data_IF_197705737597
#
_entry.id   IF_197705737597
#
_cell.length_a   1.000
_cell.length_b   1.000
_cell.length_c   1.000
_cell.angle_alpha   90.00
_cell.angle_beta   90.00
_cell.angle_gamma   90.00
#
_symmetry.space_group_name_H-M   'P 1'
#
loop_
_entity.id
_entity.type
_entity.pdbx_description
1 polymer ?
#
# COMPACT_ATOMS: atom_id res chain seq x y z
N UNK A 1 -0.82 52.98 -14.37
CA UNK A 1 -2.05 51.81 -14.09
C UNK A 1 -1.61 50.69 -14.13
N UNK A 2 -1.43 49.73 -12.76
CA UNK A 2 -0.78 48.35 -12.88
C UNK A 2 -2.17 47.72 -13.04
N UNK A 3 -1.75 46.75 -14.12
CA UNK A 3 -3.06 45.64 -14.53
C UNK A 3 -3.57 45.20 -13.41
N UNK A 4 -4.59 45.37 -13.33
CA UNK A 4 -5.47 43.96 -12.24
C UNK A 4 -5.54 42.51 -12.33
N UNK A 5 -5.56 42.32 -13.68
CA UNK A 5 -5.50 40.89 -13.70
C UNK A 5 -4.21 40.33 -13.73
N UNK A 6 -2.97 41.12 -13.95
CA UNK A 6 -1.48 40.35 -13.72
C UNK A 6 -1.42 40.16 -11.55
N UNK A 7 -2.21 40.79 -11.23
CA UNK A 7 -2.16 40.82 -9.52
C UNK A 7 -2.67 39.01 -9.09
N UNK A 8 -4.07 38.79 -9.99
CA UNK A 8 -4.70 37.43 -9.80
C UNK A 8 -3.88 35.92 -10.21
N UNK A 9 -3.17 36.25 -11.12
CA UNK A 9 -2.57 35.28 -11.65
C UNK A 9 -1.53 34.92 -10.62
N UNK A 10 -0.26 35.84 -10.09
CA UNK A 10 0.56 35.54 -9.49
C UNK A 10 0.05 34.87 -8.08
N UNK A 11 -0.85 35.09 -7.87
CA UNK A 11 -1.66 34.57 -6.63
C UNK A 11 -2.06 33.27 -6.38
N UNK A 12 -2.75 32.86 -7.76
CA UNK A 12 -3.12 30.95 -7.89
C UNK A 12 -2.03 30.53 -7.59
N UNK A 13 -0.26 31.26 -8.40
CA UNK A 13 0.58 30.19 -8.76
C UNK A 13 1.37 29.67 -7.62
N UNK A 14 1.01 31.09 -6.41
CA UNK A 14 1.89 30.60 -5.26
C UNK A 14 0.90 29.85 -4.29
N UNK A 15 -0.16 29.71 -4.59
CA UNK A 15 -1.24 28.88 -4.04
C UNK A 15 -0.52 27.22 -4.14
N UNK A 16 -0.66 26.91 -5.57
CA UNK A 16 -0.43 25.46 -5.73
C UNK A 16 0.74 24.79 -5.63
N UNK A 17 1.59 25.98 -5.99
CA UNK A 17 3.10 25.88 -5.48
C UNK A 17 3.42 25.55 -3.95
N UNK A 18 2.75 26.15 -3.06
CA UNK A 18 3.36 26.08 -1.73
C UNK A 18 2.11 24.78 -1.01
N UNK A 19 1.30 24.62 -1.50
CA UNK A 19 0.53 23.49 -1.19
C UNK A 19 1.57 21.98 -1.97
N UNK A 20 1.76 22.09 -2.93
CA UNK A 20 2.41 20.91 -3.15
C UNK A 20 3.79 20.68 -2.24
N UNK A 21 4.58 21.84 -2.30
CA UNK A 21 5.52 21.54 -1.65
C UNK A 21 5.86 21.29 0.06
N UNK A 22 4.29 21.54 0.31
CA UNK A 22 3.76 21.13 1.70
C UNK A 22 3.43 19.58 1.92
N UNK A 23 2.75 18.79 0.39
CA UNK A 23 2.79 17.65 0.76
C UNK A 23 3.99 17.12 0.38
N UNK A 24 4.86 17.26 -0.83
CA UNK A 24 6.39 16.71 -0.98
C UNK A 24 6.95 16.41 0.41
N UNK A 25 7.10 17.65 1.10
CA UNK A 25 7.26 17.48 2.37
C UNK A 25 6.93 16.55 2.98
N UNK A 26 5.57 16.47 3.88
CA UNK A 26 4.54 15.47 4.27
C UNK A 26 5.08 14.06 3.74
N UNK A 27 5.12 14.06 2.56
CA UNK A 27 5.29 12.60 2.48
C UNK A 27 6.20 11.99 2.45
N UNK A 28 7.69 12.46 2.08
CA UNK A 28 9.09 12.38 2.09
C UNK A 28 9.01 11.94 4.00
N UNK A 29 8.81 13.10 4.74
CA UNK A 29 8.82 12.50 6.45
C UNK A 29 8.07 11.35 6.62
N UNK A 30 6.73 11.18 6.48
CA UNK A 30 5.77 10.08 6.37
C UNK A 30 6.95 8.77 6.14
N UNK A 31 7.11 8.59 4.99
CA UNK A 31 8.01 7.59 4.38
C UNK A 31 8.87 7.31 4.98
N UNK A 32 9.57 8.01 5.94
CA UNK A 32 10.49 7.50 6.71
C UNK A 32 9.95 6.81 8.27
N UNK A 33 8.94 7.05 8.28
CA UNK A 33 8.12 6.27 9.30
C UNK A 33 7.85 4.94 9.21
N UNK A 34 7.48 4.48 8.35
CA UNK A 34 7.38 3.40 7.86
C UNK A 34 8.27 2.61 6.88
N UNK A 35 9.56 3.40 6.16
CA UNK A 35 9.99 2.82 5.37
C UNK A 35 11.66 2.13 5.91
N UNK A 36 11.88 1.01 5.17
CA UNK A 36 13.40 0.36 6.28
C UNK A 36 14.16 1.78 5.47
N UNK A 37 14.94 2.25 6.69
CA UNK A 37 15.76 3.04 6.75
C UNK A 37 17.03 2.61 5.89
N UNK A 38 17.62 1.27 5.44
CA UNK A 38 18.26 0.62 4.76
C UNK A 38 18.17 0.57 3.11
N UNK A 39 17.02 0.36 2.52
CA UNK A 39 16.14 0.56 1.56
C UNK A 39 17.13 1.91 0.42
N UNK A 40 17.41 1.77 -0.29
CA UNK A 40 17.86 2.70 -1.39
C UNK A 40 16.44 3.59 -2.16
N UNK A 41 15.62 2.61 -2.22
CA UNK A 41 14.34 3.12 -3.04
C UNK A 41 13.01 2.72 -2.32
N UNK A 42 12.19 2.66 -2.43
CA UNK A 42 10.93 2.24 -1.90
C UNK A 42 9.64 2.43 -3.12
N UNK A 43 9.07 1.45 -3.30
CA UNK A 43 8.03 1.15 -4.49
C UNK A 43 6.75 2.08 -4.09
N UNK A 44 6.57 3.43 -4.41
CA UNK A 44 5.22 3.83 -4.59
C UNK A 44 4.21 3.51 -5.55
N UNK A 45 2.83 3.55 -5.11
CA UNK A 45 1.80 3.12 -6.12
C UNK A 45 1.17 4.44 -6.55
N UNK A 46 1.41 4.51 -7.90
CA UNK A 46 1.58 5.92 -8.32
C UNK A 46 -0.17 7.04 -8.29
N UNK A 47 -1.07 6.58 -7.64
CA UNK A 47 -2.09 7.15 -7.34
C UNK A 47 -2.35 7.25 -5.77
N UNK A 48 -2.56 8.17 -5.18
CA UNK A 48 -3.24 8.00 -3.49
C UNK A 48 -4.27 7.65 -3.61
N UNK A 49 -4.80 6.54 -2.18
CA UNK A 49 -5.93 6.30 -1.97
C UNK A 49 -6.74 7.39 -1.10
N UNK A 50 -7.92 7.15 -0.63
CA UNK A 50 -9.14 8.34 -0.47
C UNK A 50 -9.13 7.32 0.64
N UNK A 51 -8.37 7.55 2.51
CA UNK A 51 -8.93 6.86 3.25
C UNK A 51 -10.47 7.25 3.96
N UNK A 52 -11.32 6.44 4.43
CA UNK A 52 -12.38 6.87 4.88
C UNK A 52 -12.76 6.96 6.47
N UNK A 53 -11.74 8.30 6.56
CA UNK A 53 -11.79 8.73 7.86
C UNK A 53 -12.67 9.18 8.47
N UNK A 54 -14.25 9.55 8.45
CA UNK A 54 -15.47 9.47 8.78
C UNK A 54 -15.71 8.24 9.64
N UNK A 55 -14.93 7.39 9.42
CA UNK A 55 -15.64 5.79 9.69
C UNK A 55 -13.96 5.77 10.75
N UNK A 56 -13.30 6.39 10.76
CA UNK A 56 -11.83 5.78 12.16
C UNK A 56 -12.32 6.80 13.42
N UNK A 57 -12.48 5.84 14.28
CA UNK A 57 -12.96 5.90 15.37
C UNK A 57 -11.60 5.83 16.38
N UNK A 58 -10.58 6.77 17.06
CA UNK A 58 -10.15 6.64 17.81
C UNK A 58 -11.48 5.77 19.26
N UNK A 59 -10.42 4.86 20.16
CA UNK A 59 -11.22 4.41 21.30
C UNK A 59 -11.34 5.90 21.95
N UNK A 60 -11.89 5.54 23.13
CA UNK A 60 -11.60 6.73 24.96
C UNK A 60 -10.46 6.55 24.95
N UNK A 61 -9.41 5.66 25.36
CA UNK A 61 -7.98 5.79 26.11
C UNK A 61 -6.99 6.43 24.86
N UNK A 62 -7.20 6.11 23.94
CA UNK A 62 -6.43 6.83 22.78
C UNK A 62 -6.40 7.98 22.56
N UNK A 63 -7.76 8.53 22.89
CA UNK A 63 -8.33 10.00 22.27
C UNK A 63 -7.92 11.13 23.90
N UNK A 64 -8.02 10.24 25.21
CA UNK A 64 -7.20 10.69 26.28
C UNK A 64 -5.91 10.70 26.25
N UNK A 65 -5.01 10.22 26.16
CA UNK A 65 -3.67 10.16 25.93
C UNK A 65 -3.25 11.46 24.89
N UNK A 66 -3.79 11.40 23.73
CA UNK A 66 -3.61 12.19 22.56
C UNK A 66 -3.84 13.84 23.23
N UNK A 67 -5.04 13.73 23.82
CA UNK A 67 -5.07 14.89 24.45
C UNK A 67 -4.68 15.56 25.54
N UNK A 68 -4.07 14.58 26.53
CA UNK A 68 -2.97 14.95 27.48
C UNK A 68 -1.90 15.17 26.55
N UNK A 69 -1.33 14.84 26.08
CA UNK A 69 0.01 15.31 25.18
C UNK A 69 0.09 16.37 24.34
N UNK A 70 -1.06 16.29 23.56
CA UNK A 70 -1.46 17.12 22.51
C UNK A 70 -2.58 18.27 22.98
N UNK A 71 -2.62 18.94 23.97
CA UNK A 71 -3.90 19.76 23.78
C UNK A 71 -4.21 20.47 22.84
N UNK A 72 -3.26 21.31 22.02
CA UNK A 72 -3.71 21.76 20.71
C UNK A 72 -4.73 21.16 19.23
N UNK A 73 -4.59 19.36 19.90
CA UNK A 73 -4.59 18.51 18.75
C UNK A 73 -6.23 18.47 18.74
N UNK A 74 -6.85 19.05 17.97
CA UNK A 74 -8.36 19.26 17.42
C UNK A 74 -8.86 18.03 16.45
N UNK A 75 -8.74 16.82 16.79
CA UNK A 75 -8.93 15.37 16.25
C UNK A 75 -9.63 15.13 15.17
N UNK A 76 -10.70 15.78 15.93
CA UNK A 76 -12.22 15.76 14.97
C UNK A 76 -11.97 16.59 13.43
N UNK A 77 -11.40 17.15 13.50
CA UNK A 77 -10.95 18.22 12.14
C UNK A 77 -10.49 17.36 10.71
N UNK A 78 -9.49 16.15 11.86
CA UNK A 78 -8.62 15.59 10.63
C UNK A 78 -9.66 14.57 10.30
N UNK A 79 -10.54 13.89 10.80
CA UNK A 79 -11.54 13.22 10.31
C UNK A 79 -13.29 13.31 9.77
N UNK A 80 -13.10 14.84 9.81
CA UNK A 80 -14.40 15.09 9.50
C UNK A 80 -13.80 15.76 8.04
N UNK A 81 -12.63 15.89 7.29
CA UNK A 81 -11.98 16.09 6.57
C UNK A 81 -12.36 14.74 5.44
N UNK A 82 -13.51 15.02 4.70
CA UNK A 82 -13.36 13.77 3.19
C UNK A 82 -12.44 14.46 2.43
N UNK A 83 -10.89 13.97 2.12
CA UNK A 83 -10.18 14.02 0.92
C UNK A 83 -11.55 13.24 -0.17
N UNK A 84 -11.70 14.49 -1.11
CA UNK A 84 -12.26 14.20 -1.81
C UNK A 84 -11.88 13.63 -3.38
N UNK A 85 -10.33 14.06 -3.72
CA UNK A 85 -9.83 13.80 -4.78
C UNK A 85 -8.54 12.60 -4.38
N UNK A 86 -8.10 11.63 -5.30
CA UNK A 86 -6.99 10.99 -5.14
C UNK A 86 -5.55 12.30 -5.74
N UNK A 87 -4.25 12.03 -5.47
CA UNK A 87 -3.16 12.74 -5.62
C UNK A 87 -2.62 11.53 -6.41
N UNK A 88 -2.10 11.80 -7.77
CA UNK A 88 -1.05 11.21 -8.71
C UNK A 88 0.56 11.81 -7.86
N UNK A 89 0.97 10.64 -7.36
CA UNK A 89 2.66 11.24 -7.11
C UNK A 89 3.60 11.37 -7.63
N UNK A 90 3.42 11.40 -9.32
CA UNK A 90 4.30 11.82 -9.87
C UNK A 90 3.96 13.26 -9.81
N UNK A 91 3.32 13.91 -9.80
CA UNK A 91 2.90 15.60 -9.36
C UNK A 91 3.80 15.84 -8.44
N UNK A 92 4.42 14.93 -7.95
CA UNK A 92 5.18 15.42 -6.89
C UNK A 92 6.49 15.24 -6.51
N UNK A 93 7.59 15.85 -5.51
CA UNK A 93 9.00 14.94 -5.80
C UNK A 93 9.18 14.38 -4.45
N UNK A 94 8.88 13.26 -4.35
CA UNK A 94 8.97 12.86 -3.15
C UNK A 94 10.32 11.93 -2.99
N UNK A 95 11.48 11.45 -2.27
CA UNK A 95 12.85 11.31 -2.42
C UNK A 95 12.45 9.82 -2.17
N UNK A 96 13.61 9.57 -2.81
CA UNK A 96 13.62 7.35 -2.86
C UNK A 96 12.17 6.99 -3.48
N UNK A 97 11.35 7.32 -3.78
CA UNK A 97 10.23 6.73 -4.28
C UNK A 97 10.71 6.67 -5.51
N UNK A 98 10.18 5.02 -5.75
CA UNK A 98 10.14 4.90 -7.12
C UNK A 98 8.79 4.45 -7.65
N UNK A 99 8.06 5.47 -8.27
CA UNK A 99 6.15 5.70 -8.68
C UNK A 99 6.39 4.46 -9.58
N UNK A 100 5.48 3.79 -9.19
CA UNK A 100 4.57 2.48 -9.77
C UNK A 100 3.30 2.38 -10.26
N UNK A 101 2.74 2.50 -11.80
CA UNK A 101 1.47 1.90 -11.93
C UNK A 101 1.23 0.61 -11.07
N UNK A 102 -0.04 0.19 -11.00
CA UNK A 102 -1.04 -0.97 -10.36
C UNK A 102 -0.36 -2.20 -11.33
N UNK A 103 -0.50 -1.81 -12.60
CA UNK A 103 -0.37 -2.70 -13.66
C UNK A 103 1.01 -3.29 -13.84
N UNK A 104 2.27 -1.96 -13.43
CA UNK A 104 3.59 -2.51 -14.05
C UNK A 104 3.66 -3.73 -12.54
N UNK A 105 2.83 -3.51 -11.12
CA UNK A 105 3.49 -4.51 -10.55
C UNK A 105 3.32 -5.94 -10.81
N UNK A 106 4.47 -6.51 -10.48
CA UNK A 106 4.46 -8.01 -11.46
C UNK A 106 3.08 -8.65 -11.01
N UNK A 107 2.42 -9.63 -11.43
CA UNK A 107 1.10 -10.08 -11.62
C UNK A 107 1.06 -11.44 -10.16
N UNK A 108 2.41 -11.81 -9.85
CA UNK A 108 2.67 -12.73 -9.17
C UNK A 108 2.18 -12.07 -7.21
N UNK A 109 2.64 -11.00 -7.43
CA UNK A 109 1.74 -10.26 -6.32
C UNK A 109 1.18 -10.43 -5.59
N UNK A 110 -0.38 -10.70 -6.31
CA UNK A 110 -1.69 -11.21 -5.61
C UNK A 110 -1.56 -13.09 -5.86
N UNK A 111 -0.21 -13.44 -4.80
CA UNK A 111 -0.52 -14.86 -4.43
C UNK A 111 -1.86 -15.21 -3.51
N UNK A 112 -2.19 -15.66 -4.38
CA UNK A 112 -3.29 -16.61 -3.75
C UNK A 112 -3.14 -18.35 -4.30
N UNK A 113 -2.92 -19.42 -3.76
CA UNK A 113 -2.27 -20.69 -3.91
C UNK A 113 -3.81 -20.92 -4.53
N UNK A 114 -4.03 -21.51 -5.37
CA UNK A 114 -5.31 -22.72 -5.86
C UNK A 114 -4.40 -23.56 -6.64
N UNK A 115 -4.70 -24.65 -6.07
CA UNK A 115 -4.70 -26.61 -5.83
C UNK A 115 -5.99 -26.39 -6.77
N UNK A 116 -5.79 -27.01 -8.02
CA UNK A 116 -6.56 -27.38 -8.85
C UNK A 116 -6.59 -28.81 -9.11
N UNK A 117 -7.21 -29.69 -8.50
CA UNK A 117 -7.48 -31.56 -8.68
C UNK A 117 -8.13 -31.88 -10.00
N UNK A 118 -7.42 -32.56 -10.92
CA UNK A 118 -7.97 -33.33 -11.73
C UNK A 118 -7.84 -34.78 -11.93
N UNK A 119 -8.64 -35.16 -12.50
CA UNK A 119 -8.52 -36.73 -12.70
C UNK A 119 -7.66 -37.29 -13.81
N UNK A 120 -7.18 -38.48 -14.01
CA UNK A 120 -6.58 -38.66 -15.09
C UNK A 120 -7.42 -38.91 -16.53
N UNK A 121 -8.43 -39.66 -16.43
CA UNK A 121 -9.46 -39.71 -17.38
C UNK A 121 -9.88 -37.62 -17.92
N UNK A 122 -9.48 -36.79 -17.23
CA UNK A 122 -9.71 -35.62 -17.58
C UNK A 122 -8.98 -35.31 -19.42
N UNK A 123 -10.14 -34.93 -20.17
CA UNK A 123 -10.24 -34.53 -21.80
C UNK A 123 -8.50 -33.54 -21.95
N UNK A 124 -7.82 -34.30 -22.73
CA UNK A 124 -6.45 -33.51 -23.08
C UNK A 124 -6.80 -31.99 -23.37
N UNK A 125 -7.68 -31.67 -24.04
CA UNK A 125 -8.26 -30.44 -25.20
C UNK A 125 -8.42 -29.49 -23.71
N UNK A 126 -9.20 -30.38 -22.35
CA UNK A 126 -9.31 -29.44 -21.41
C UNK A 126 -8.29 -28.81 -20.51
N UNK A 127 -7.24 -30.00 -20.33
CA UNK A 127 -5.80 -29.89 -19.47
C UNK A 127 -4.90 -28.87 -20.51
N UNK A 128 -5.44 -28.52 -21.35
CA UNK A 128 -4.42 -27.29 -22.06
C UNK A 128 -4.75 -26.19 -22.12
N UNK A 129 -6.74 -26.20 -22.30
CA UNK A 129 -6.47 -24.63 -22.02
C UNK A 129 -6.79 -24.53 -20.66
N UNK A 130 -6.60 -25.29 -19.71
CA UNK A 130 -6.79 -24.87 -18.22
C UNK A 130 -5.21 -24.64 -18.15
N UNK A 131 -3.82 -25.18 -18.73
CA UNK A 131 -2.70 -24.86 -18.38
C UNK A 131 -2.12 -23.15 -19.27
N UNK A 132 -2.81 -23.17 -20.46
CA UNK A 132 -2.73 -21.91 -21.02
C UNK A 132 -3.58 -21.09 -20.83
N UNK A 133 -4.15 -21.01 -20.04
CA UNK A 133 -4.86 -19.83 -19.10
C UNK A 133 -4.91 -19.88 -17.37
N UNK A 134 -3.66 -20.60 -17.38
CA UNK A 134 -3.37 -20.63 -15.77
C UNK A 134 -3.00 -19.37 -15.30
N UNK A 135 -3.91 -18.55 -14.39
CA UNK A 135 -3.25 -17.68 -13.83
C UNK A 135 -1.42 -17.40 -12.59
N UNK A 136 -1.28 -16.90 -12.40
CA UNK A 136 -0.06 -17.32 -11.57
C UNK A 136 -0.66 -17.88 -10.50
N UNK A 137 0.29 -18.64 -9.66
CA UNK A 137 -0.40 -19.12 -8.37
C UNK A 137 -1.46 -20.05 -8.32
N UNK A 138 -1.73 -20.98 -9.60
CA UNK A 138 -2.55 -21.81 -9.65
C UNK A 138 -1.62 -22.82 -10.04
N UNK A 139 -2.04 -24.27 -9.21
CA UNK A 139 -1.41 -25.16 -9.39
C UNK A 139 -2.05 -26.78 -9.87
N UNK A 140 -1.90 -27.35 -10.88
CA UNK A 140 -2.46 -27.95 -11.33
C UNK A 140 -1.97 -30.02 -11.32
N UNK A 141 -2.71 -30.51 -10.74
CA UNK A 141 -2.26 -31.66 -10.01
C UNK A 141 -3.32 -32.27 -10.49
N UNK A 142 -2.66 -33.85 -11.51
CA UNK A 142 -3.44 -34.83 -12.39
C UNK A 142 -3.33 -36.00 -11.27
N UNK A 143 -4.39 -36.26 -10.55
CA UNK A 143 -4.60 -37.70 -10.15
C UNK A 143 -5.62 -38.89 -10.52
N UNK A 144 -4.79 -39.90 -10.12
CA UNK A 144 -6.22 -41.27 -10.28
C UNK A 144 -7.29 -41.05 -9.23
N UNK A 145 -8.78 -41.45 -9.82
CA UNK A 145 -9.97 -41.71 -9.03
C UNK A 145 -9.61 -42.92 -8.31
N UNK A 146 -8.77 -43.78 -8.71
CA UNK A 146 -8.71 -45.55 -8.14
C UNK A 146 -7.25 -45.60 -6.84
N UNK A 147 -6.36 -44.37 -6.83
CA UNK A 147 -5.73 -44.22 -6.05
C UNK A 147 -5.92 -44.19 -4.21
N UNK A 148 -5.55 -44.32 -3.35
CA UNK A 148 -5.75 -44.31 -2.32
C UNK A 148 -5.66 -42.48 -1.65
N UNK A 149 -6.49 -42.42 -0.84
CA UNK A 149 -6.17 -41.28 -0.68
C UNK A 149 -4.65 -40.52 -0.08
N UNK A 150 -4.37 -41.38 0.49
CA UNK A 150 -2.77 -41.02 1.24
C UNK A 150 -2.18 -40.59 -0.20
N UNK A 151 -1.95 -41.44 -1.08
CA UNK A 151 -1.20 -41.21 -2.29
C UNK A 151 -1.73 -39.96 -3.32
N UNK A 152 -3.43 -39.68 -2.96
CA UNK A 152 -3.58 -38.39 -3.64
C UNK A 152 -3.11 -37.21 -2.99
N UNK A 153 -2.94 -37.41 -1.86
CA UNK A 153 -2.51 -36.02 -0.82
C UNK A 153 -0.83 -35.81 -1.15
N UNK A 154 -0.62 -36.90 -1.01
CA UNK A 154 1.49 -37.01 -1.78
C UNK A 154 1.50 -36.35 -3.10
N UNK A 155 0.63 -36.49 -3.81
CA UNK A 155 1.11 -35.82 -5.38
C UNK A 155 0.34 -34.25 -5.18
N UNK A 156 -0.32 -34.05 -4.43
CA UNK A 156 -1.00 -32.89 -3.99
C UNK A 156 0.11 -31.60 -3.26
N UNK A 157 1.12 -32.51 -2.11
CA UNK A 157 1.87 -32.12 -1.69
C UNK A 157 2.89 -31.75 -2.28
N UNK A 158 3.56 -32.67 -2.78
CA UNK A 158 4.90 -32.75 -3.89
C UNK A 158 4.74 -31.40 -4.96
N UNK A 159 3.23 -31.44 -6.01
CA UNK A 159 3.27 -30.20 -6.62
C UNK A 159 3.54 -29.00 -5.89
N UNK A 160 2.85 -28.94 -4.54
CA UNK A 160 3.06 -27.67 -4.17
C UNK A 160 4.31 -27.53 -3.17
N UNK A 161 4.87 -28.64 -2.84
CA UNK A 161 6.79 -28.20 -2.80
C UNK A 161 7.16 -27.51 -3.70
N UNK A 162 7.11 -28.35 -4.90
CA UNK A 162 7.57 -28.14 -6.00
C UNK A 162 7.57 -26.61 -6.70
N UNK A 163 6.54 -26.09 -6.75
CA UNK A 163 5.78 -24.63 -7.20
C UNK A 163 6.47 -24.05 -5.60
N UNK A 164 6.37 -24.13 -4.69
CA UNK A 164 7.22 -23.46 -3.26
C UNK A 164 8.59 -23.25 -3.68
N UNK A 165 9.35 -24.17 -3.93
CA UNK A 165 10.50 -24.21 -4.46
C UNK A 165 10.98 -23.08 -5.71
N UNK A 166 10.28 -23.59 -6.60
CA UNK A 166 10.55 -22.42 -7.83
C UNK A 166 10.20 -21.17 -7.72
N UNK A 167 9.15 -21.00 -7.08
CA UNK A 167 8.78 -19.76 -6.68
C UNK A 167 9.58 -19.02 -5.19
N UNK A 168 10.12 -19.77 -4.68
CA UNK A 168 11.32 -18.93 -3.64
C UNK A 168 12.39 -18.67 -4.38
N UNK A 169 12.75 -19.47 -5.93
CA UNK A 169 14.01 -19.53 -6.21
C UNK A 169 13.69 -18.00 -7.11
N UNK A 170 12.52 -18.28 -8.03
CA UNK A 170 12.05 -16.94 -8.59
C UNK A 170 11.78 -15.50 -8.20
N UNK A 171 11.43 -15.77 -6.94
CA UNK A 171 11.53 -14.27 -5.79
C UNK A 171 12.76 -14.23 -4.85
N UNK A 172 14.19 -14.82 -5.06
CA UNK A 172 15.86 -14.74 -4.73
C UNK A 172 16.10 -13.84 -5.96
N UNK A 173 15.44 -13.74 -7.20
CA UNK A 173 15.97 -12.85 -8.25
C UNK A 173 15.94 -11.39 -8.16
N UNK A 174 14.52 -10.88 -7.25
CA UNK A 174 14.28 -9.42 -6.82
C UNK A 174 14.96 -9.35 -5.51
N UNK A 175 15.84 -7.86 -5.97
CA UNK A 175 15.82 -6.39 -4.22
C UNK A 175 14.23 -6.37 -3.19
N UNK A 176 15.07 -6.75 -1.93
CA UNK A 176 14.08 -7.16 -0.95
C UNK A 176 13.17 -5.30 -1.06
N UNK A 177 13.49 -3.96 -1.93
CA UNK A 177 13.03 -2.86 -2.20
C UNK A 177 11.77 -3.22 -3.28
N UNK A 178 12.01 -3.91 -4.17
CA UNK A 178 11.76 -4.61 -5.62
C UNK A 178 9.87 -5.63 -5.17
N UNK A 179 9.97 -5.74 -3.97
CA UNK A 179 9.27 -7.16 -3.28
C UNK A 179 8.36 -6.39 -2.41
N UNK A 180 8.55 -5.48 -1.93
CA UNK A 180 7.48 -4.69 -1.24
C UNK A 180 6.70 -2.93 -1.76
N UNK A 181 5.50 -3.09 -1.45
CA UNK A 181 4.49 -1.89 -2.35
C UNK A 181 3.96 -1.17 -1.23
N UNK A 182 4.06 0.32 -1.30
CA UNK A 182 3.40 0.79 -0.44
C UNK A 182 2.29 1.84 -1.14
N UNK A 183 1.37 1.61 -0.50
CA UNK A 183 0.32 2.63 -1.05
C UNK A 183 -0.38 3.73 0.19
N UNK A 184 -0.12 5.01 -0.71
CA UNK A 184 -0.44 6.25 0.65
C UNK A 184 -1.90 6.44 0.34
N UNK A 185 -2.24 6.87 1.68
CA UNK A 185 -3.90 7.63 0.93
C UNK A 185 -3.53 9.27 1.06
N UNK A 186 -4.07 10.03 0.43
CA UNK A 186 -4.40 11.30 0.52
C UNK A 186 -4.27 12.35 1.72
N UNK A 187 -3.17 12.71 2.21
CA UNK A 187 -3.01 13.33 3.43
C UNK A 187 -4.09 14.47 3.85
N UNK A 188 -4.60 14.50 5.30
CA UNK A 188 -5.25 15.45 5.84
C UNK A 188 -4.77 15.81 6.41
N UNK A 189 -4.85 17.39 6.20
CA UNK A 189 -4.05 18.12 7.73
C UNK A 189 -5.01 18.95 8.22
N UNK A 190 -4.72 19.64 9.47
CA UNK A 190 -5.32 20.49 10.61
C UNK A 190 -5.55 21.78 9.97
N UNK A 191 -6.69 22.10 9.92
CA UNK A 191 -6.83 23.78 10.10
C UNK A 191 -5.85 24.81 9.72
N UNK A 192 -4.92 24.89 10.87
CA UNK A 192 -3.86 25.43 11.23
C UNK A 192 -2.63 24.49 10.92
N UNK A 193 -2.59 23.62 10.34
CA UNK A 193 -1.39 22.76 9.19
C UNK A 193 -0.37 22.08 10.50
N UNK A 194 -0.59 22.56 11.52
CA UNK A 194 0.40 21.72 12.78
C UNK A 194 0.14 20.01 12.66
N UNK A 195 -1.12 19.48 12.66
CA UNK A 195 -1.26 17.98 12.24
C UNK A 195 -1.75 17.86 10.99
N UNK A 196 -1.33 16.49 10.69
CA UNK A 196 -1.84 15.56 9.15
C UNK A 196 -1.67 14.15 9.99
N UNK A 197 -2.83 13.55 8.70
CA UNK A 197 -3.29 12.01 8.78
C UNK A 197 -2.88 11.55 7.83
N UNK A 198 -2.60 10.33 7.83
CA UNK A 198 -2.09 9.46 6.67
C UNK A 198 -2.34 7.74 6.90
N UNK A 199 -3.06 7.18 6.10
CA UNK A 199 -3.24 6.07 6.01
C UNK A 199 -2.05 5.37 4.85
N UNK A 200 -1.37 4.50 5.58
CA UNK A 200 0.03 3.27 4.48
C UNK A 200 -0.56 1.82 5.07
N UNK A 201 -0.75 1.96 3.54
CA UNK A 201 -1.05 0.44 3.66
C UNK A 201 0.33 -0.41 2.93
N UNK A 202 0.73 -1.50 3.21
CA UNK A 202 2.10 -2.14 3.02
C UNK A 202 1.33 -3.60 2.14
N UNK A 203 1.78 -3.76 0.79
CA UNK A 203 1.44 -4.51 0.23
C UNK A 203 2.69 -5.68 -0.07
N UNK A 204 2.98 -6.67 1.18
CA UNK A 204 4.23 -7.68 0.97
C UNK A 204 3.64 -8.73 0.22
N UNK A 205 4.57 -9.19 0.01
CA UNK A 205 4.86 -10.65 -0.71
C UNK A 205 4.53 -11.56 0.32
N UNK A 206 5.33 -11.63 1.75
CA UNK A 206 5.00 -12.87 2.69
C UNK A 206 3.98 -12.85 3.77
N UNK A 207 3.51 -11.34 3.80
CA UNK A 207 2.39 -10.92 4.67
C UNK A 207 1.08 -10.23 3.94
N UNK A 208 0.03 -11.06 4.21
CA UNK A 208 -1.37 -10.16 4.37
C UNK A 208 -1.10 -8.48 4.34
N UNK A 209 -2.10 -7.77 3.48
CA UNK A 209 -2.00 -6.53 3.22
C UNK A 209 -1.94 -5.77 4.50
N UNK A 210 -1.10 -5.43 5.50
CA UNK A 210 -0.64 -4.70 6.30
C UNK A 210 -0.63 -3.23 6.03
N UNK A 211 -1.73 -2.45 7.02
CA UNK A 211 -1.54 -0.99 6.99
C UNK A 211 -1.86 -0.40 7.98
N UNK A 212 -1.50 0.54 8.73
CA UNK A 212 -1.88 1.73 9.37
C UNK A 212 -2.20 2.96 9.10
N UNK A 213 -2.99 3.72 9.98
CA UNK A 213 -2.92 4.79 9.93
C UNK A 213 -2.16 5.71 10.51
N UNK A 214 -1.50 6.57 10.48
CA UNK A 214 -0.30 7.78 11.27
C UNK A 214 -0.86 8.83 11.57
N UNK A 215 -0.82 9.56 12.42
CA UNK A 215 -0.72 10.85 12.71
C UNK A 215 0.16 11.13 13.37
N UNK A 216 0.41 12.75 12.77
CA UNK A 216 1.87 13.82 12.68
C UNK A 216 1.77 14.46 12.97
N UNK A 217 2.68 15.52 13.69
CA UNK A 217 2.95 16.70 14.43
C UNK A 217 3.82 17.45 13.65
N UNK A 218 3.80 18.42 13.17
CA UNK A 218 4.81 19.56 12.75
C UNK A 218 5.64 20.02 13.60
N UNK A 219 6.79 19.72 13.87
CA UNK A 219 7.81 21.14 14.76
C UNK A 219 9.38 20.81 14.45
N UNK A 220 10.05 21.89 14.29
CA UNK A 220 11.19 21.85 13.98
C UNK A 220 11.61 21.58 12.58
N UNK A 221 10.74 22.25 11.64
CA UNK A 221 10.80 22.41 9.99
C UNK A 221 10.11 20.96 9.78
N UNK A 222 9.95 20.00 10.24
CA UNK A 222 9.99 18.42 9.74
C UNK A 222 8.77 17.52 10.78
N UNK A 223 8.04 16.98 10.26
CA UNK A 223 6.70 16.08 10.56
C UNK A 223 7.38 15.02 11.05
N UNK A 224 6.81 14.75 12.59
CA UNK A 224 6.74 13.76 13.34
C UNK A 224 5.90 13.14 13.26
N UNK A 225 6.20 11.44 13.44
CA UNK A 225 5.18 10.76 13.46
C UNK A 225 4.70 10.89 15.15
N UNK A 226 3.31 11.14 15.57
CA UNK A 226 3.31 11.25 16.92
C UNK A 226 2.13 9.78 17.64
N UNK A 227 1.48 9.23 16.66
CA UNK A 227 0.22 8.63 16.55
C UNK A 227 0.16 7.45 15.98
N UNK A 228 0.14 6.12 15.78
CA UNK A 228 -0.20 5.13 15.03
C UNK A 228 -1.45 4.33 15.62
N UNK A 229 -2.39 4.02 14.58
CA UNK A 229 -3.33 3.31 14.94
C UNK A 229 -3.92 2.56 13.90
N UNK A 230 -5.08 1.47 14.29
CA UNK A 230 -5.91 0.77 13.09
C UNK A 230 -5.01 0.36 12.23
N UNK A 231 -4.40 -0.69 12.79
CA UNK A 231 -3.63 -1.38 12.35
C UNK A 231 -4.22 -2.92 12.11
N UNK A 232 -4.16 -3.02 10.82
CA UNK A 232 -4.77 -4.17 10.23
C UNK A 232 -3.57 -5.05 9.75
N UNK A 233 -3.69 -6.07 10.50
CA UNK A 233 -2.48 -7.30 10.83
C UNK A 233 -3.49 -8.53 10.16
N UNK A 234 -2.75 -8.99 9.26
CA UNK A 234 -4.34 -10.17 8.76
C UNK A 234 -2.98 -11.02 8.90
#
# INVERSE_FOLDING_TARGET
MINKFSISLLLIFNYSFGQKTKIDRFVSDAAKAVIKPEFRYYNLIDSSFIAENNKIYLDRFEEAELSEKYPDLHIGQLFEHDSVNALNWNDYNIPRAKIISPKEIPKYHLYSRITVVLYSDTPKEELDRLEKDKPFGKIIVIIDKNWSEERKQREIDEKVDDFEKCFAEYQSTFAEEDKIYYSFSTPVFSDDNKYALMSIHVDSRTSSCCGCSYLFKFENESWQQIFTFRCIMR
#
